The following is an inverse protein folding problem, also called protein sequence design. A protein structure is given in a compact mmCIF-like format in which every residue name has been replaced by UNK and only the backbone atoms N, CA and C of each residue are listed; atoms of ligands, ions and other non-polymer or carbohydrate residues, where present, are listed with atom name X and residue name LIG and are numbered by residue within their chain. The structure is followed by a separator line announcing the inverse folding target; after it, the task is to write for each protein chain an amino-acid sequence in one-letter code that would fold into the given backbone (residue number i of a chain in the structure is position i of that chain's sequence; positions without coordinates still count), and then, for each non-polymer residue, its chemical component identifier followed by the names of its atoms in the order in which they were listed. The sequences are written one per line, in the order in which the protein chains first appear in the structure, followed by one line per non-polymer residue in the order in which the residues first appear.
data_IF_190929872749
#
_entry.id   IF_190929872749
#
_cell.length_a   1.000
_cell.length_b   1.000
_cell.length_c   1.000
_cell.angle_alpha   90.00
_cell.angle_beta   90.00
_cell.angle_gamma   90.00
#
_symmetry.space_group_name_H-M   'P 1'
#
loop_
_entity.id
_entity.type
_entity.pdbx_description
1 polymer ?
#
# COMPACT_ATOMS: atom_id res chain seq x y z
N UNK A 1 -5.60 -16.32 7.76
CA UNK A 1 -7.32 -16.36 7.52
C UNK A 1 -7.23 -15.90 6.30
N UNK A 2 -8.17 -15.93 5.02
CA UNK A 2 -8.06 -16.12 3.84
C UNK A 2 -9.26 -15.03 3.65
N UNK A 3 -10.02 -14.91 4.85
CA UNK A 3 -11.60 -14.47 5.23
C UNK A 3 -10.99 -13.20 6.00
N UNK A 4 -10.82 -12.09 5.71
CA UNK A 4 -10.89 -10.88 6.78
C UNK A 4 -12.25 -10.80 7.14
N UNK A 5 -12.59 -10.91 8.68
CA UNK A 5 -13.77 -10.72 9.25
C UNK A 5 -14.51 -9.31 9.33
N UNK A 6 -13.69 -8.36 9.17
CA UNK A 6 -13.65 -7.26 9.63
C UNK A 6 -14.05 -6.36 8.37
N UNK A 7 -13.47 -6.49 7.40
CA UNK A 7 -14.06 -5.82 5.96
C UNK A 7 -15.08 -5.50 5.69
N UNK A 8 -16.11 -6.63 6.64
CA UNK A 8 -17.66 -5.64 6.31
C UNK A 8 -18.29 -5.44 7.51
N UNK A 9 -17.12 -3.93 8.22
CA UNK A 9 -18.17 -3.27 9.08
C UNK A 9 -19.70 -2.95 9.21
N UNK A 10 -20.42 -2.71 10.28
CA UNK A 10 -21.75 -2.63 10.13
C UNK A 10 -22.09 -0.79 9.15
N UNK A 11 -20.81 0.06 9.67
CA UNK A 11 -20.80 1.50 8.99
C UNK A 11 -20.24 0.81 7.65
N UNK A 12 -21.60 0.53 6.57
CA UNK A 12 -21.48 0.24 4.92
C UNK A 12 -20.44 1.27 4.30
N UNK A 13 -20.93 2.45 4.09
CA UNK A 13 -20.78 4.00 3.61
C UNK A 13 -18.72 3.91 3.71
N UNK A 14 -18.46 3.74 5.08
CA UNK A 14 -17.12 3.79 5.04
C UNK A 14 -16.24 2.71 4.68
N UNK A 15 -16.50 1.70 4.96
CA UNK A 15 -16.11 0.34 4.19
C UNK A 15 -15.93 -0.19 2.86
N UNK A 16 -17.19 0.23 2.01
CA UNK A 16 -17.31 0.09 0.59
C UNK A 16 -16.41 1.33 -0.01
N UNK A 17 -16.40 2.18 0.59
CA UNK A 17 -15.47 3.85 -0.05
C UNK A 17 -13.89 3.43 0.15
N UNK A 18 -13.85 2.50 1.40
CA UNK A 18 -12.34 2.54 1.49
C UNK A 18 -12.16 1.17 0.43
N UNK A 19 -12.61 0.21 0.64
CA UNK A 19 -12.04 -0.43 -0.59
C UNK A 19 -12.60 -0.28 -1.97
N UNK A 20 -13.14 0.76 -2.27
CA UNK A 20 -12.98 1.23 -4.22
C UNK A 20 -12.06 1.89 -3.95
N UNK A 21 -11.71 3.01 -3.19
CA UNK A 21 -10.71 3.98 -2.96
C UNK A 21 -8.86 3.10 -3.04
N UNK A 22 -8.86 1.94 -1.94
CA UNK A 22 -7.91 1.16 -2.59
C UNK A 22 -7.76 0.30 -3.40
N UNK A 23 -8.89 -0.31 -4.42
CA UNK A 23 -8.71 -0.62 -5.58
C UNK A 23 -8.70 0.47 -6.42
N UNK A 24 -9.01 1.77 -6.95
CA UNK A 24 -8.57 2.73 -7.44
C UNK A 24 -7.12 3.25 -7.32
N UNK A 25 -6.86 3.41 -6.10
CA UNK A 25 -5.26 3.61 -5.94
C UNK A 25 -4.45 2.44 -6.75
N UNK A 26 -4.62 1.10 -6.61
CA UNK A 26 -4.29 -0.32 -7.48
C UNK A 26 -4.51 0.08 -8.83
N UNK A 27 -4.97 0.61 -9.39
CA UNK A 27 -5.63 0.35 -10.62
C UNK A 27 -5.02 1.56 -11.45
N UNK A 28 -4.89 2.74 -10.63
CA UNK A 28 -3.63 3.99 -11.47
C UNK A 28 -2.80 3.55 -11.06
N UNK A 29 -1.97 3.08 -10.11
CA UNK A 29 -0.51 2.16 -10.14
C UNK A 29 -0.50 1.35 -11.06
N UNK A 30 -0.87 0.14 -11.29
CA UNK A 30 -0.55 -0.54 -12.30
C UNK A 30 -0.89 0.02 -13.75
N UNK A 31 -2.27 1.01 -14.17
CA UNK A 31 -2.08 1.91 -15.31
C UNK A 31 -1.13 2.59 -15.71
N UNK A 32 -0.11 3.56 -14.90
CA UNK A 32 0.96 3.99 -14.76
C UNK A 32 2.14 3.10 -15.04
N UNK A 33 2.17 2.11 -14.47
CA UNK A 33 3.12 1.23 -14.73
C UNK A 33 3.10 0.48 -16.23
N UNK A 34 2.15 -0.17 -16.48
CA UNK A 34 2.32 -0.91 -17.71
C UNK A 34 1.94 0.51 -19.06
N UNK A 35 1.65 2.21 -18.91
CA UNK A 35 1.69 3.12 -19.60
C UNK A 35 3.32 3.82 -19.93
N UNK A 36 4.11 2.78 -18.84
CA UNK A 36 5.26 3.28 -18.89
C UNK A 36 5.59 5.00 -18.53
N UNK A 37 4.67 5.75 -18.05
CA UNK A 37 4.59 6.86 -17.12
C UNK A 37 5.38 6.87 -16.03
N UNK A 38 6.02 5.81 -15.37
CA UNK A 38 6.78 5.33 -14.46
C UNK A 38 7.96 4.87 -15.04
N UNK A 39 9.50 5.10 -14.49
CA UNK A 39 10.58 4.85 -14.96
C UNK A 39 10.59 3.50 -13.64
N UNK A 40 11.57 1.70 -13.98
CA UNK A 40 11.31 0.92 -13.83
C UNK A 40 12.37 0.26 -12.95
N UNK A 41 13.17 2.21 -11.99
CA UNK A 41 14.26 1.97 -11.45
C UNK A 41 13.90 2.07 -9.40
N UNK A 42 15.01 1.70 -8.80
CA UNK A 42 14.66 1.09 -7.18
C UNK A 42 14.52 2.32 -6.85
N UNK A 43 14.92 3.90 -7.52
CA UNK A 43 14.63 4.97 -7.22
C UNK A 43 13.17 5.52 -6.97
N UNK A 44 12.72 5.10 -7.98
CA UNK A 44 11.05 5.18 -7.86
C UNK A 44 10.46 4.72 -6.86
N UNK A 45 10.89 3.46 -6.09
CA UNK A 45 10.31 3.32 -4.78
C UNK A 45 10.82 3.73 -4.12
N UNK A 46 11.95 4.48 -3.90
CA UNK A 46 12.90 5.06 -2.98
C UNK A 46 11.64 6.93 -2.95
N UNK A 47 11.82 7.21 -4.05
CA UNK A 47 10.38 8.22 -3.80
C UNK A 47 9.51 8.52 -3.34
N UNK A 48 8.71 7.11 -3.62
CA UNK A 48 7.27 6.58 -3.20
C UNK A 48 7.15 6.43 -1.89
N UNK A 49 8.67 5.91 -1.47
CA UNK A 49 8.72 5.32 0.10
C UNK A 49 9.19 6.43 1.02
N UNK A 50 9.25 7.96 0.38
CA UNK A 50 9.36 9.59 1.07
C UNK A 50 7.75 9.30 1.10
N UNK A 51 6.40 9.98 0.11
CA UNK A 51 5.47 9.83 0.42
C UNK A 51 4.61 8.85 1.31
N UNK A 52 4.50 7.87 1.13
CA UNK A 52 4.72 6.81 2.19
C UNK A 52 4.85 7.51 3.55
N UNK A 53 5.88 7.71 4.08
CA UNK A 53 6.78 8.14 5.26
C UNK A 53 5.90 8.77 5.56
N UNK A 54 5.32 10.15 5.35
CA UNK A 54 5.13 11.35 5.49
C UNK A 54 3.17 10.95 5.93
N UNK A 55 2.47 9.80 4.82
CA UNK A 55 1.25 9.90 5.39
C UNK A 55 1.12 9.00 6.28
N UNK A 56 2.28 7.62 6.73
CA UNK A 56 2.34 7.10 7.50
C UNK A 56 2.47 8.10 8.91
N UNK A 57 3.58 8.65 8.55
CA UNK A 57 3.53 10.09 10.08
C UNK A 57 2.35 10.51 10.40
N UNK A 58 1.65 11.05 9.40
CA UNK A 58 0.38 11.77 9.58
C UNK A 58 -0.80 10.99 10.26
N UNK A 59 -0.68 9.40 10.37
CA UNK A 59 -1.38 8.77 10.63
C UNK A 59 -1.12 8.18 11.96
N UNK A 60 0.11 8.10 12.28
CA UNK A 60 0.72 8.34 13.81
C UNK A 60 0.60 9.27 14.85
N UNK A 61 0.54 10.40 13.96
CA UNK A 61 -0.31 11.63 14.77
C UNK A 61 -1.33 12.19 15.11
N UNK A 62 -2.31 11.55 14.05
CA UNK A 62 -2.83 11.71 14.10
C UNK A 62 -3.99 10.94 15.11
N UNK A 63 -3.34 9.57 15.20
CA UNK A 63 -3.57 8.73 16.27
C UNK A 63 -3.63 8.80 17.82
N UNK A 64 -2.12 9.53 17.85
CA UNK A 64 -1.68 10.21 18.95
C UNK A 64 -2.40 11.50 19.50
N UNK A 65 -2.77 12.38 18.60
CA UNK A 65 -3.64 13.19 19.20
C UNK A 65 -5.11 12.83 19.81
N UNK A 66 -5.83 11.84 18.75
CA UNK A 66 -7.13 11.30 19.38
C UNK A 66 -6.73 10.25 20.45
N UNK A 67 -5.69 10.19 20.76
CA UNK A 67 -5.62 8.91 22.21
C UNK A 67 -5.09 10.01 23.19
N UNK A 68 -5.29 10.66 23.22
CA UNK A 68 -4.31 12.20 24.48
C UNK A 68 -5.43 13.34 24.77
N UNK A 69 -6.06 13.60 23.28
CA UNK A 69 -7.05 15.11 23.77
C UNK A 69 -8.35 14.72 23.24
N UNK A 70 -8.81 14.10 22.30
CA UNK A 70 -10.24 13.24 22.03
C UNK A 70 -10.79 11.97 22.94
N UNK A 71 -10.47 10.87 22.67
CA UNK A 71 -10.63 9.65 23.84
C UNK A 71 -11.89 9.55 23.23
N UNK A 72 -12.88 9.89 22.60
CA UNK A 72 -14.24 9.86 22.42
C UNK A 72 -14.31 9.06 21.20
N UNK A 73 -15.00 7.38 20.99
CA UNK A 73 -15.79 6.85 19.86
C UNK A 73 -14.25 5.87 19.42
N UNK A 74 -14.15 5.51 17.97
CA UNK A 74 -13.41 4.68 17.48
C UNK A 74 -12.28 5.57 16.17
N UNK A 75 -11.02 5.95 16.51
CA UNK A 75 -10.19 6.23 15.77
C UNK A 75 -9.08 5.36 15.62
N UNK A 76 -8.98 4.58 14.17
CA UNK A 76 -8.03 4.09 14.14
C UNK A 76 -6.99 4.25 12.77
N UNK A 77 -6.64 4.94 12.60
CA UNK A 77 -6.22 5.11 11.36
C UNK A 77 -5.22 4.38 10.94
N UNK A 78 -4.99 3.95 9.66
CA UNK A 78 -3.96 2.89 9.11
C UNK A 78 -4.14 1.82 9.87
N UNK A 79 -4.83 1.37 10.95
CA UNK A 79 -5.10 0.07 11.85
C UNK A 79 -3.35 0.01 12.80
N UNK A 80 -2.64 1.07 12.70
CA UNK A 80 -1.48 1.32 13.74
C UNK A 80 -2.03 2.23 15.18
N UNK A 81 -3.41 2.33 15.34
CA UNK A 81 -3.84 2.53 16.61
C UNK A 81 -3.84 1.95 17.56
N UNK A 82 -2.55 2.25 18.91
CA UNK A 82 -2.51 0.98 20.23
C UNK A 82 -3.70 0.88 21.30
N UNK A 83 -4.32 1.52 20.99
CA UNK A 83 -6.13 1.22 21.59
C UNK A 83 -6.75 0.65 21.12
N UNK A 84 -6.38 0.25 19.58
CA UNK A 84 -7.23 -0.58 19.04
C UNK A 84 -6.77 -1.70 18.25
N UNK A 85 -7.68 -2.81 17.96
CA UNK A 85 -6.91 -4.05 17.61
C UNK A 85 -6.77 -3.73 15.88
N UNK A 86 -5.89 -4.04 15.36
CA UNK A 86 -5.29 -3.98 14.01
C UNK A 86 -6.55 -5.30 13.13
N UNK A 87 -6.82 -5.04 12.33
CA UNK A 87 -7.83 -6.18 11.83
C UNK A 87 -6.92 -6.33 10.14
N UNK A 88 -5.88 -6.42 9.93
CA UNK A 88 -5.45 -5.85 8.80
C UNK A 88 -4.24 -7.56 9.04
N UNK A 89 -4.37 -8.65 7.99
CA UNK A 89 -4.06 -10.37 7.87
C UNK A 89 -2.52 -9.92 8.55
N UNK A 90 -2.21 -11.31 9.17
CA UNK A 90 -0.81 -10.60 9.87
C UNK A 90 -0.51 -10.37 10.73
N UNK A 91 -0.81 -9.02 10.31
CA UNK A 91 -0.83 -7.84 11.35
C UNK A 91 -1.62 -8.08 12.88
N UNK A 92 -2.69 -8.51 12.82
CA UNK A 92 -3.71 -8.62 13.99
C UNK A 92 -2.67 -9.83 14.78
N UNK A 93 -2.17 -10.80 14.07
CA UNK A 93 -1.51 -11.60 14.86
C UNK A 93 -0.43 -11.24 15.47
N UNK A 94 0.21 -10.03 14.88
CA UNK A 94 1.68 -9.44 15.09
C UNK A 94 1.38 -8.94 16.20
N UNK A 95 0.12 -7.69 16.52
CA UNK A 95 0.11 -6.72 17.06
C UNK A 95 0.12 -7.15 18.88
N UNK A 96 -0.81 -8.24 19.46
CA UNK A 96 -0.09 -8.19 20.73
C UNK A 96 0.96 -9.05 21.47
N UNK A 97 1.80 -8.94 20.44
CA UNK A 97 3.36 -9.25 21.00
C UNK A 97 4.41 -8.88 20.85
N UNK A 98 4.45 -7.03 20.28
CA UNK A 98 4.66 -5.77 20.46
C UNK A 98 4.45 -4.86 20.61
N UNK A 99 5.55 -3.75 20.89
CA UNK A 99 4.89 -2.42 21.17
C UNK A 99 4.42 -1.74 20.59
N UNK A 100 3.79 -0.74 20.08
CA UNK A 100 3.21 0.50 19.62
C UNK A 100 4.40 0.62 18.06
N UNK A 101 5.67 1.31 18.94
CA UNK A 101 6.65 1.46 18.16
C UNK A 101 7.27 0.56 16.95
N UNK A 102 7.68 -1.01 17.47
CA UNK A 102 7.56 -2.07 16.92
C UNK A 102 6.59 -2.26 16.07
N UNK A 103 5.42 -2.29 15.55
CA UNK A 103 4.30 -2.81 15.41
C UNK A 103 4.35 -1.81 14.54
N UNK A 104 3.89 -0.55 14.44
CA UNK A 104 4.46 0.31 13.27
C UNK A 104 5.72 0.40 12.41
N UNK A 105 6.90 0.26 13.20
CA UNK A 105 7.96 -0.21 12.24
C UNK A 105 7.73 -1.48 11.28
N UNK A 106 7.17 -2.36 11.60
CA UNK A 106 6.78 -4.00 11.30
C UNK A 106 5.88 -3.54 10.13
N UNK A 107 4.64 -2.52 10.26
CA UNK A 107 3.58 -2.18 9.63
C UNK A 107 4.35 -1.30 8.35
N UNK A 108 5.43 -0.65 8.12
CA UNK A 108 5.89 0.29 7.23
C UNK A 108 6.77 -0.45 6.60
N UNK A 109 7.81 -0.92 7.07
CA UNK A 109 9.03 -2.25 6.57
C UNK A 109 8.01 -2.85 5.35
N UNK A 110 6.90 -3.90 6.25
CA UNK A 110 5.84 -4.70 5.29
C UNK A 110 5.32 -4.52 4.40
N UNK A 111 4.87 -3.51 4.37
CA UNK A 111 4.01 -2.83 3.40
C UNK A 111 5.18 -2.14 2.22
N UNK A 112 6.25 -1.86 2.39
CA UNK A 112 6.84 -1.18 1.87
C UNK A 112 7.88 -2.36 0.90
N UNK A 113 8.38 -3.90 1.92
CA UNK A 113 8.84 -4.96 1.43
C UNK A 113 7.36 -5.41 0.35
N UNK A 114 5.84 -5.69 0.75
CA UNK A 114 5.16 -5.93 -0.49
C UNK A 114 5.04 -4.99 -1.73
N UNK A 115 5.25 -3.78 -1.44
CA UNK A 115 5.22 -2.54 -2.44
C UNK A 115 6.47 -2.97 -3.21
N UNK A 116 7.29 -3.53 -2.66
CA UNK A 116 8.72 -4.29 -3.51
C UNK A 116 8.80 -4.68 -4.41
N UNK A 117 8.11 -6.25 -3.92
CA UNK A 117 7.49 -7.46 -4.43
C UNK A 117 6.64 -7.41 -5.99
N UNK A 118 5.84 -6.85 -5.21
CA UNK A 118 5.06 -6.42 -6.65
C UNK A 118 5.13 -5.66 -7.38
N UNK A 119 6.17 -4.43 -7.18
CA UNK A 119 6.77 -3.92 -8.37
C UNK A 119 7.67 -4.89 -9.58
N UNK A 120 8.87 -5.55 -8.53
CA UNK A 120 9.26 -6.39 -9.30
C UNK A 120 8.96 -7.34 -9.98
N UNK A 121 7.64 -8.01 -9.17
CA UNK A 121 6.88 -9.08 -10.25
C UNK A 121 6.52 -8.44 -11.33
N UNK A 122 5.43 -7.21 -11.21
CA UNK A 122 5.25 -6.54 -12.59
C UNK A 122 6.32 -6.06 -13.81
N UNK A 123 7.27 -5.25 -13.26
CA UNK A 123 8.54 -5.12 -14.16
C UNK A 123 9.05 -6.51 -14.55
N UNK A 124 9.44 -7.14 -14.01
CA UNK A 124 9.98 -8.98 -14.92
C UNK A 124 8.90 -9.31 -15.81
N UNK A 125 7.30 -9.45 -15.24
CA UNK A 125 6.40 -9.56 -16.21
C UNK A 125 6.23 -8.47 -17.44
N UNK A 126 6.74 -7.19 -17.56
CA UNK A 126 6.69 -6.25 -18.55
C UNK A 126 7.97 -6.82 -19.14
N UNK A 127 9.06 -6.77 -18.84
CA UNK A 127 10.35 -6.75 -19.71
C UNK A 127 10.38 -8.19 -20.12
N UNK A 128 9.58 -9.60 -19.70
CA UNK A 128 9.47 -10.50 -20.72
C UNK A 128 8.28 -10.64 -22.18
N UNK A 129 7.49 -9.96 -21.42
CA UNK A 129 6.62 -9.03 -22.22
C UNK A 129 7.28 -8.74 -23.81
N UNK A 130 7.81 -7.60 -23.71
CA UNK A 130 8.77 -6.86 -24.42
C UNK A 130 9.78 -7.52 -25.40
N UNK A 131 10.09 -8.42 -24.55
CA UNK A 131 11.59 -9.65 -25.44
C UNK A 131 10.52 -10.57 -26.24
N UNK A 132 9.81 -10.60 -25.86
CA UNK A 132 8.67 -11.58 -26.97
C UNK A 132 8.42 -11.28 -28.15
N UNK A 133 7.96 -9.79 -28.19
CA UNK A 133 7.71 -8.87 -28.99
C UNK A 133 8.29 -9.17 -30.60
N UNK A 134 7.70 -9.15 -31.67
CA UNK A 134 8.54 -9.48 -32.78
C UNK A 134 9.13 -8.23 -33.43
N UNK A 135 10.34 -8.21 -33.86
CA UNK A 135 11.30 -7.07 -33.73
C UNK A 135 10.86 -5.54 -34.82
N UNK A 136 10.01 -6.02 -35.80
CA UNK A 136 9.00 -4.72 -36.27
C UNK A 136 8.12 -3.95 -35.84
N UNK A 137 7.99 -4.59 -34.71
CA UNK A 137 7.01 -3.91 -33.18
C UNK A 137 7.50 -2.65 -32.53
N UNK A 138 8.99 -3.78 -32.09
CA UNK A 138 10.09 -2.90 -31.57
C UNK A 138 10.57 -1.92 -32.40
N UNK A 139 10.50 -1.68 -33.37
CA UNK A 139 11.10 -0.98 -34.47
C UNK A 139 9.95 0.21 -34.38
N UNK A 140 8.78 -0.05 -34.20
CA UNK A 140 7.81 1.06 -34.70
C UNK A 140 7.44 1.78 -33.08
N UNK A 141 7.90 1.11 -31.64
CA UNK A 141 7.79 1.68 -30.75
C UNK A 141 8.98 2.75 -30.71
N UNK A 142 10.18 2.32 -30.95
CA UNK A 142 11.59 2.85 -30.68
C UNK A 142 11.32 4.36 -31.71
N UNK A 143 10.17 4.20 -32.68
CA UNK A 143 10.11 5.52 -33.63
C UNK A 143 9.15 6.53 -33.29
N UNK A 144 8.41 6.64 -32.24
CA UNK A 144 7.32 7.11 -31.37
C UNK A 144 7.76 7.53 -30.08
N UNK A 145 8.86 7.16 -29.47
CA UNK A 145 9.28 7.48 -27.89
C UNK A 145 9.97 8.48 -28.10
#
# INVERSE_FOLDING_TARGET
MLHPGDVFVDTIGINIQTMIHHGGIAIVGFSLLFSKQVSYKINTLIKASVVFSIVVLIAILLNAIFNTWINDGTFNMFFINPKFTSNIPILFDIQPHVNAVVFNLIYYFGFTLVALIVFKINTSFIYIYEKKKPLKEQQLQKSKA
#
